data_IF_276875892989
#
_entry.id   IF_276875892989
#
_cell.length_a   1.000
_cell.length_b   1.000
_cell.length_c   1.000
_cell.angle_alpha   90.00
_cell.angle_beta   90.00
_cell.angle_gamma   90.00
#
_symmetry.space_group_name_H-M   'P 1'
#
loop_
_entity.id
_entity.type
_entity.pdbx_description
1 polymer ?
#
# COMPACT_ATOMS: atom_id res chain seq x y z
N UNK A 1 4.58 -6.42 -0.54
CA UNK A 1 5.08 -6.74 -1.79
C UNK A 1 4.93 -5.14 -2.19
N UNK A 2 5.74 -5.00 -3.17
CA UNK A 2 5.89 -3.53 -3.78
C UNK A 2 6.10 -3.56 -5.30
N UNK A 3 5.80 -2.86 -6.21
CA UNK A 3 6.09 -2.39 -7.34
C UNK A 3 5.49 -1.44 -8.30
N UNK A 4 6.13 -0.95 -9.15
CA UNK A 4 5.35 0.47 -9.86
C UNK A 4 5.00 0.15 -10.93
N UNK A 5 4.51 0.96 -11.85
CA UNK A 5 3.40 0.29 -13.01
C UNK A 5 3.22 1.56 -13.82
N UNK A 6 3.32 1.49 -15.48
CA UNK A 6 3.20 2.59 -16.17
C UNK A 6 1.62 2.92 -16.53
N UNK A 7 0.77 1.67 -16.20
CA UNK A 7 -0.59 1.94 -16.74
C UNK A 7 -1.05 3.16 -15.50
N UNK A 8 -2.93 3.14 -15.83
CA UNK A 8 -3.85 4.58 -15.06
C UNK A 8 -4.22 3.12 -13.52
N UNK A 9 -4.95 4.96 -12.74
CA UNK A 9 -5.09 4.00 -11.21
C UNK A 9 -5.48 2.58 -10.87
N UNK A 10 -6.37 2.25 -11.99
CA UNK A 10 -7.54 1.17 -12.36
C UNK A 10 -6.88 0.07 -12.34
N UNK A 11 -5.17 -0.20 -12.98
CA UNK A 11 -4.70 -1.23 -13.06
C UNK A 11 -3.55 -1.86 -12.18
N UNK A 12 -3.23 -0.66 -11.62
CA UNK A 12 -2.80 -0.51 -10.43
C UNK A 12 -3.27 -0.92 -9.18
N UNK A 13 -4.86 -0.57 -8.96
CA UNK A 13 -5.52 -1.54 -7.99
C UNK A 13 -5.75 -2.69 -8.65
N UNK A 14 -6.31 -3.06 -9.25
CA UNK A 14 -6.58 -4.19 -9.98
C UNK A 14 -5.31 -5.33 -9.40
N UNK A 15 -3.51 -4.70 -9.72
CA UNK A 15 -2.85 -5.60 -9.75
C UNK A 15 -2.59 -5.86 -7.83
N UNK A 16 -2.88 -4.84 -7.44
CA UNK A 16 -2.82 -4.64 -5.76
C UNK A 16 -3.92 -6.01 -5.55
N UNK A 17 -5.03 -5.81 -5.84
CA UNK A 17 -5.79 -7.37 -5.27
C UNK A 17 -5.72 -8.19 -5.89
N UNK A 18 -5.20 -8.57 -6.85
CA UNK A 18 -4.77 -9.79 -7.69
C UNK A 18 -3.36 -10.19 -6.79
N UNK A 19 -2.10 -9.87 -6.28
CA UNK A 19 -1.32 -10.07 -5.64
C UNK A 19 -1.74 -10.21 -4.42
N UNK A 20 -2.03 -9.41 -3.61
CA UNK A 20 -2.46 -9.65 -2.27
C UNK A 20 -3.79 -10.63 -2.02
N UNK A 21 -4.50 -11.28 -3.19
CA UNK A 21 -5.33 -12.08 -2.91
C UNK A 21 -4.35 -13.63 -3.33
N UNK A 22 -3.55 -13.30 -3.91
CA UNK A 22 -2.26 -14.65 -3.88
C UNK A 22 -1.47 -14.50 -2.32
N UNK A 23 -1.69 -13.47 -1.14
CA UNK A 23 -0.68 -13.83 -0.23
C UNK A 23 -1.47 -14.84 0.57
N UNK A 24 -0.35 -15.63 1.55
CA UNK A 24 -0.59 -16.38 2.31
C UNK A 24 -1.52 -15.83 3.22
N UNK A 25 -2.61 -16.51 3.24
CA UNK A 25 -3.79 -16.07 4.28
C UNK A 25 -3.43 -16.31 6.10
N UNK A 26 -2.59 -17.04 6.31
CA UNK A 26 -2.00 -17.31 7.34
C UNK A 26 -1.20 -16.08 8.14
N UNK A 27 -0.69 -15.06 7.21
CA UNK A 27 0.46 -14.55 7.44
C UNK A 27 -0.14 -12.95 6.70
N UNK A 28 0.10 -11.57 7.93
CA UNK A 28 -0.10 -10.33 7.57
C UNK A 28 0.48 -9.78 6.06
N UNK A 29 0.08 -9.29 5.17
CA UNK A 29 0.51 -9.16 4.34
C UNK A 29 0.22 -7.46 4.01
N UNK A 30 0.57 -7.13 3.35
CA UNK A 30 0.73 -5.26 2.67
C UNK A 30 1.44 -5.98 0.85
N UNK A 31 0.35 -5.17 0.19
CA UNK A 31 0.81 -4.93 -1.01
C UNK A 31 0.33 -3.28 -1.44
N UNK A 32 1.84 -2.77 -2.29
CA UNK A 32 1.45 -1.20 -2.22
C UNK A 32 2.02 -0.95 -4.18
N UNK A 33 1.49 -0.59 -4.76
CA UNK A 33 1.82 -0.42 -6.53
C UNK A 33 1.89 1.44 -6.51
N UNK A 34 2.54 1.74 -7.19
CA UNK A 34 2.80 2.85 -7.41
C UNK A 34 2.59 3.05 -9.09
N UNK A 35 2.05 4.31 -9.11
CA UNK A 35 1.88 4.49 -11.24
C UNK A 35 3.53 5.40 -11.12
N UNK A 36 3.77 5.53 -12.75
CA UNK A 36 4.49 6.63 -12.69
C UNK A 36 3.75 7.49 -12.73
N UNK A 37 2.49 8.36 -12.60
CA UNK A 37 1.53 9.17 -12.69
C UNK A 37 1.97 9.77 -11.23
N UNK A 38 2.30 9.14 -10.43
CA UNK A 38 2.26 9.76 -9.16
C UNK A 38 1.46 9.16 -8.23
N UNK A 39 0.27 7.93 -8.63
CA UNK A 39 -0.20 7.46 -7.49
C UNK A 39 -0.02 6.44 -6.99
N UNK A 40 -0.78 6.27 -5.71
CA UNK A 40 -0.11 5.02 -5.19
C UNK A 40 -1.29 4.05 -4.44
N UNK A 41 -1.64 2.83 -4.67
CA UNK A 41 -2.41 2.10 -4.14
C UNK A 41 -2.20 0.81 -3.18
N UNK A 42 -2.43 0.84 -1.84
CA UNK A 42 -2.19 -0.09 -0.80
C UNK A 42 -3.02 -0.67 -0.47
N UNK A 43 -3.03 -2.37 -0.18
CA UNK A 43 -4.26 -3.19 -0.14
C UNK A 43 -3.77 -4.11 1.02
N UNK A 44 -4.47 -4.49 2.29
CA UNK A 44 -3.77 -5.49 3.42
C UNK A 44 -4.41 -6.70 3.66
N UNK A 45 -4.70 -7.55 3.75
CA UNK A 45 -4.77 -9.27 3.39
C UNK A 45 -5.88 -9.25 4.39
N UNK A 46 -6.15 -9.80 5.15
CA UNK A 46 -7.30 -10.19 6.42
C UNK A 46 -6.85 -10.49 7.87
N UNK A 47 -5.36 -11.15 7.31
CA UNK A 47 -4.29 -11.31 8.59
C UNK A 47 -3.67 -10.23 8.80
N UNK A 48 -3.83 -8.93 8.46
CA UNK A 48 -3.17 -7.84 8.31
C UNK A 48 -3.73 -7.05 8.49
N UNK A 49 -5.38 -7.12 8.97
CA UNK A 49 -6.40 -6.06 9.27
C UNK A 49 -6.54 -6.87 11.00
N UNK A 50 -7.24 -8.12 11.47
CA UNK A 50 -7.34 -8.84 12.13
C UNK A 50 -5.90 -7.51 13.62
N UNK A 51 -4.61 -7.32 13.73
CA UNK A 51 -4.22 -6.59 14.62
C UNK A 51 -4.36 -5.06 14.55
N UNK A 52 -5.38 -4.53 13.75
CA UNK A 52 -5.55 -3.08 13.66
C UNK A 52 -5.19 -2.55 12.35
N UNK A 53 -4.51 -3.43 11.24
CA UNK A 53 -3.87 -2.23 10.27
C UNK A 53 -4.79 -2.11 9.23
N UNK A 54 -5.02 -0.10 9.07
CA UNK A 54 -5.41 0.16 8.45
C UNK A 54 -4.75 0.61 7.18
N UNK A 55 -5.37 0.20 5.89
CA UNK A 55 -4.68 1.08 4.38
C UNK A 55 -4.83 2.41 3.85
N UNK A 56 -6.04 2.85 4.67
CA UNK A 56 -6.37 4.42 4.68
C UNK A 56 -5.22 5.28 5.36
N UNK A 57 -5.49 4.78 6.97
CA UNK A 57 -4.11 5.50 7.76
C UNK A 57 -2.78 5.18 7.44
N UNK A 58 -2.89 4.06 6.17
CA UNK A 58 -0.91 3.79 5.96
C UNK A 58 -0.87 4.64 5.07
N UNK A 59 -1.79 5.12 4.17
CA UNK A 59 -1.65 5.54 2.65
C UNK A 59 -1.38 7.31 3.01
N UNK A 60 -2.49 7.59 4.44
CA UNK A 60 -1.96 8.95 4.82
C UNK A 60 -0.94 9.11 5.21
N UNK A 61 -0.40 8.25 6.28
CA UNK A 61 1.13 8.31 6.94
C UNK A 61 2.25 8.54 6.11
N UNK A 62 2.21 8.06 4.70
CA UNK A 62 3.46 7.50 3.88
C UNK A 62 3.30 8.78 3.06
N UNK A 63 2.30 9.47 2.67
CA UNK A 63 1.64 10.79 1.95
C UNK A 63 1.60 11.89 2.43
N UNK A 64 1.81 11.69 3.86
CA UNK A 64 1.60 12.93 4.47
C UNK A 64 0.33 13.69 4.85
N UNK A 65 -0.82 13.12 4.77
CA UNK A 65 -2.29 13.28 4.92
C UNK A 65 -3.13 13.67 3.72
N UNK A 66 -2.79 12.64 2.57
CA UNK A 66 -2.95 12.61 1.25
C UNK A 66 -3.32 11.00 0.83
N UNK A 67 -4.62 11.24 0.20
CA UNK A 67 -5.50 9.75 0.27
C UNK A 67 -6.34 9.68 1.14
N UNK A 68 -7.29 8.28 0.96
CA UNK A 68 -8.13 7.66 1.58
C UNK A 68 -8.55 6.25 0.48
N UNK A 69 -9.88 6.04 1.39
CA UNK A 69 -10.22 4.64 1.28
C UNK A 69 -10.73 3.73 2.70
N UNK A 70 -10.71 2.53 2.66
CA UNK A 70 -11.07 1.84 3.57
C UNK A 70 -9.58 1.00 4.34
N UNK A 71 -10.20 0.62 5.37
CA UNK A 71 -9.13 -0.24 6.27
C UNK A 71 -8.35 -1.27 5.16
N UNK A 72 -9.51 -2.01 4.52
CA UNK A 72 -8.80 -2.60 3.61
C UNK A 72 -8.14 -2.31 2.25
N UNK A 73 -8.34 -1.21 1.52
CA UNK A 73 -7.79 -0.93 0.19
C UNK A 73 -7.92 0.64 0.60
N UNK A 74 -7.13 1.60 0.49
CA UNK A 74 -6.71 2.68 -0.24
C UNK A 74 -6.02 2.93 -1.44
N UNK A 75 -5.75 4.53 -1.47
CA UNK A 75 -5.33 4.84 -3.04
C UNK A 75 -4.83 6.80 -1.90
N UNK A 76 -3.75 6.75 -3.27
CA UNK A 76 -3.12 8.51 -2.68
C UNK A 76 -2.56 8.74 -3.99
N UNK A 77 -1.89 9.88 -3.86
CA UNK A 77 -0.86 10.44 -4.96
C UNK A 77 -0.62 11.76 -4.45
N UNK A 78 -0.02 12.25 -6.08
CA UNK A 78 0.41 13.74 -6.20
C UNK A 78 2.28 13.87 -5.78
N UNK A 79 2.85 13.00 -5.63
CA UNK A 79 4.35 12.58 -5.76
C UNK A 79 4.50 12.30 -6.57
N UNK A 80 5.90 12.79 -6.97
CA UNK A 80 6.56 12.48 -8.15
C UNK A 80 6.96 11.12 -8.00
N UNK A 81 7.32 10.20 -9.10
CA UNK A 81 7.82 8.95 -9.41
C UNK A 81 8.62 8.24 -8.64
N UNK A 82 9.98 9.12 -8.02
CA UNK A 82 10.96 9.04 -7.29
C UNK A 82 10.84 9.09 -6.00
N UNK A 83 10.09 9.87 -5.94
CA UNK A 83 9.76 10.34 -4.42
C UNK A 83 8.55 8.75 -3.75
N UNK A 84 7.86 8.21 -4.39
CA UNK A 84 6.81 6.91 -4.17
C UNK A 84 7.66 5.78 -4.47
N UNK A 85 9.20 6.15 -5.47
CA UNK A 85 9.94 5.13 -5.16
C UNK A 85 10.85 4.40 -3.77
N UNK A 86 11.47 5.73 -3.42
CA UNK A 86 11.66 5.93 -1.99
C UNK A 86 10.63 5.42 -1.17
N UNK A 87 9.35 5.82 -0.85
CA UNK A 87 8.72 5.53 -0.08
C UNK A 87 8.30 4.08 -0.16
N UNK A 88 8.07 3.17 -1.13
CA UNK A 88 8.32 1.60 -1.33
C UNK A 88 9.22 1.26 -0.67
N UNK A 89 10.32 1.71 -0.87
CA UNK A 89 11.67 1.44 -0.45
C UNK A 89 12.18 0.71 0.70
N UNK A 90 12.00 2.04 1.39
CA UNK A 90 12.12 2.69 3.13
C UNK A 90 11.18 2.64 3.72
N UNK A 91 10.25 3.25 3.85
CA UNK A 91 8.72 3.95 4.51
C UNK A 91 8.40 2.98 4.72
N UNK A 92 7.76 2.33 3.76
CA UNK A 92 6.64 1.46 4.00
C UNK A 92 7.21 -0.10 4.62
N UNK A 93 8.34 -0.76 4.55
CA UNK A 93 8.68 -1.82 5.14
C UNK A 93 8.92 -1.28 6.57
N UNK A 94 9.36 0.07 7.20
CA UNK A 94 9.69 -0.07 8.34
C UNK A 94 7.83 0.32 9.53
N UNK A 95 7.09 1.37 8.39
CA UNK A 95 5.84 0.85 8.97
C UNK A 95 5.42 -0.05 9.37
N UNK A 96 5.34 -1.79 8.31
CA UNK A 96 4.94 -2.99 8.17
C UNK A 96 6.05 -3.34 9.54
N UNK A 97 7.07 -2.83 9.67
CA UNK A 97 7.68 -3.75 11.32
C UNK A 97 7.09 -2.69 12.38
N UNK A 98 7.09 -1.79 12.89
CA UNK A 98 6.16 -0.75 14.00
C UNK A 98 5.25 -1.27 14.11
N UNK A 99 4.51 -1.68 12.98
CA UNK A 99 3.11 -2.48 13.30
C UNK A 99 3.08 -4.16 13.46
N UNK A 100 4.13 -4.53 13.64
CA UNK A 100 4.56 -6.30 13.92
C UNK A 100 4.84 -6.68 14.71
N UNK A 101 4.58 -5.54 16.27
CA UNK A 101 5.18 -5.95 17.86
C UNK A 101 4.18 -5.68 18.27
N UNK A 102 3.08 -5.84 18.51
CA UNK A 102 2.15 -6.13 19.25
C UNK A 102 1.02 -7.38 19.16
#
# INVERSE_FOLDING_TARGET
>A
MTATVDGAAQEARALAHAVRDRLPHGRPGVVAVATASGGLVLTVNAAARSPGRNAAEMVKELLGGRGGGSPETAQGGGLAAAELAVILADLLPRLVAEGAIA
#
